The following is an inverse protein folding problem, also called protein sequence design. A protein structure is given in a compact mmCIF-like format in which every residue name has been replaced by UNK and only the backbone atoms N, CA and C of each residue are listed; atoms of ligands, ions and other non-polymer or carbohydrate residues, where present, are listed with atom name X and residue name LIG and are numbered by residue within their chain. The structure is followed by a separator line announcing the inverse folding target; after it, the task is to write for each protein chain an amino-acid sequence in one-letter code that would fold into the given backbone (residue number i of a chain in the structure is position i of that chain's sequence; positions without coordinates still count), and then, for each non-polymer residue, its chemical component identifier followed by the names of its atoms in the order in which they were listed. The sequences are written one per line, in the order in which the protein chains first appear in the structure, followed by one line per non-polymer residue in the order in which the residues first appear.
data_IF_504293468686
#
_entry.id   IF_504293468686
#
_cell.length_a   1.000
_cell.length_b   1.000
_cell.length_c   1.000
_cell.angle_alpha   90.00
_cell.angle_beta   90.00
_cell.angle_gamma   90.00
#
_symmetry.space_group_name_H-M   'P 1'
#
loop_
_entity.id
_entity.type
_entity.pdbx_description
1 polymer ?
#
# COMPACT_ATOMS: atom_id res chain seq x y z
N UNK A 1 -8.87 -15.40 -16.56
CA UNK A 1 -8.27 -15.57 -17.59
C UNK A 1 -7.16 -14.45 -17.37
N UNK A 2 -6.28 -14.43 -17.50
CA UNK A 2 -5.35 -13.64 -17.75
C UNK A 2 -5.04 -12.59 -19.41
N UNK A 3 -5.97 -11.42 -19.26
CA UNK A 3 -5.61 -11.04 -20.57
C UNK A 3 -5.23 -9.41 -20.18
N UNK A 4 -3.98 -9.16 -21.63
CA UNK A 4 -3.09 -8.17 -22.00
C UNK A 4 -3.99 -6.80 -22.41
N UNK A 5 -4.12 -5.97 -22.03
CA UNK A 5 -5.07 -4.46 -22.41
C UNK A 5 -3.74 -4.19 -23.50
N UNK A 6 -4.47 -3.13 -24.41
CA UNK A 6 -3.59 -2.73 -25.85
C UNK A 6 -2.48 -1.89 -25.30
N UNK A 7 -2.54 -1.03 -23.98
CA UNK A 7 -1.51 -0.19 -23.38
C UNK A 7 -0.57 -1.43 -22.66
N UNK A 8 -0.70 -2.77 -22.85
CA UNK A 8 0.21 -3.59 -22.01
C UNK A 8 -0.22 -3.92 -20.79
N UNK A 9 -0.86 -3.03 -20.10
CA UNK A 9 -1.46 -3.82 -18.80
C UNK A 9 -1.98 -5.63 -18.92
N UNK A 10 -1.89 -5.76 -18.00
CA UNK A 10 -2.35 -7.54 -17.33
C UNK A 10 -3.75 -7.10 -16.29
N UNK A 11 -4.86 -7.59 -16.85
CA UNK A 11 -5.95 -7.93 -15.95
C UNK A 11 -6.39 -9.32 -15.62
N UNK A 12 -7.14 -9.53 -14.77
CA UNK A 12 -8.11 -10.59 -14.50
C UNK A 12 -9.27 -10.63 -14.97
N UNK A 13 -9.17 -11.40 -16.07
CA UNK A 13 -11.00 -11.06 -16.38
C UNK A 13 -11.86 -11.70 -15.61
N UNK A 14 -11.78 -12.38 -14.89
CA UNK A 14 -12.42 -13.00 -13.59
C UNK A 14 -12.76 -12.09 -12.47
N UNK A 15 -12.06 -11.15 -12.23
CA UNK A 15 -12.67 -10.32 -10.98
C UNK A 15 -12.57 -9.00 -11.64
N UNK A 16 -11.92 -8.52 -12.66
CA UNK A 16 -11.39 -7.17 -13.16
C UNK A 16 -10.25 -6.50 -12.27
N UNK A 17 -9.68 -7.47 -11.71
CA UNK A 17 -8.72 -6.62 -11.02
C UNK A 17 -7.32 -6.23 -11.86
N UNK A 18 -6.51 -5.20 -11.95
CA UNK A 18 -5.37 -4.85 -12.50
C UNK A 18 -4.48 -5.81 -11.70
N UNK A 19 -3.40 -7.01 -12.62
CA UNK A 19 -2.07 -7.49 -12.16
C UNK A 19 -1.19 -7.12 -12.54
N UNK A 20 -1.06 -6.22 -13.05
CA UNK A 20 0.05 -5.49 -13.85
C UNK A 20 -0.11 -4.49 -14.30
N UNK A 21 0.06 -3.28 -13.82
CA UNK A 21 0.19 -1.98 -14.74
C UNK A 21 1.30 -2.05 -15.54
N UNK A 22 0.89 -1.29 -17.14
CA UNK A 22 2.39 -1.36 -18.05
C UNK A 22 3.22 0.13 -17.07
N UNK A 23 4.36 0.35 -17.79
CA UNK A 23 4.84 1.32 -17.48
C UNK A 23 4.33 2.61 -17.44
N UNK A 24 4.44 2.87 -18.35
CA UNK A 24 3.65 4.15 -19.09
C UNK A 24 2.52 4.73 -17.65
N UNK A 25 1.47 3.57 -17.76
CA UNK A 25 -0.31 3.63 -16.92
C UNK A 25 0.41 3.82 -15.31
N UNK A 26 1.29 3.08 -15.35
CA UNK A 26 2.27 2.91 -13.67
C UNK A 26 2.90 4.61 -13.30
N UNK A 27 3.64 5.39 -14.36
CA UNK A 27 4.01 6.53 -13.80
C UNK A 27 2.96 7.21 -14.32
N UNK A 28 1.65 7.13 -15.10
CA UNK A 28 1.44 8.47 -14.94
C UNK A 28 -0.54 8.60 -14.07
N UNK A 29 -0.93 7.23 -14.10
CA UNK A 29 -1.71 7.26 -13.16
C UNK A 29 -1.28 7.19 -11.36
N UNK A 30 -0.19 6.63 -11.25
CA UNK A 30 0.05 6.25 -9.88
C UNK A 30 1.28 7.25 -9.67
N UNK A 31 2.29 7.36 -9.89
CA UNK A 31 3.79 7.87 -9.75
C UNK A 31 3.44 9.47 -9.69
N UNK A 32 2.40 10.42 -10.80
CA UNK A 32 2.24 11.00 -11.08
C UNK A 32 0.66 11.62 -10.87
N UNK A 33 -0.17 10.96 -10.59
CA UNK A 33 -1.47 11.23 -10.68
C UNK A 33 -1.80 10.72 -9.20
N UNK A 34 -3.36 10.34 -9.05
CA UNK A 34 -3.68 10.56 -7.82
C UNK A 34 -4.99 9.09 -7.81
N UNK A 35 -4.97 8.27 -8.72
CA UNK A 35 -5.14 6.84 -8.38
C UNK A 35 -4.50 5.66 -7.67
N UNK A 36 -5.62 5.18 -6.81
CA UNK A 36 -5.56 4.25 -5.70
C UNK A 36 -4.25 3.20 -6.43
N UNK A 37 -2.85 3.39 -5.72
CA UNK A 37 -1.34 2.84 -5.79
C UNK A 37 -1.69 1.06 -6.17
N UNK A 38 -2.75 0.52 -5.50
CA UNK A 38 -2.74 -1.17 -5.82
C UNK A 38 -3.72 -1.33 -6.94
N UNK A 39 -5.28 -0.82 -6.68
CA UNK A 39 -6.24 -1.19 -8.01
C UNK A 39 -6.31 -0.40 -9.23
N UNK A 40 -5.66 0.99 -8.78
CA UNK A 40 -5.74 2.24 -10.23
C UNK A 40 -7.06 2.59 -9.91
N UNK A 41 -8.36 2.44 -9.50
CA UNK A 41 -9.00 3.45 -9.03
C UNK A 41 -8.63 5.00 -9.31
N UNK A 42 -9.99 5.79 -10.00
CA UNK A 42 -9.43 7.26 -9.93
C UNK A 42 -10.54 7.90 -8.76
N UNK A 43 -10.09 8.85 -8.58
CA UNK A 43 -11.02 9.84 -7.45
C UNK A 43 -12.60 9.65 -8.29
N UNK A 44 -13.12 9.86 -7.40
CA UNK A 44 -14.45 9.41 -7.41
C UNK A 44 -15.30 8.28 -7.72
N UNK A 45 -13.99 7.33 -8.13
CA UNK A 45 -14.90 6.30 -8.51
C UNK A 45 -14.89 5.10 -7.37
N UNK A 46 -13.96 5.58 -6.24
CA UNK A 46 -14.11 5.22 -5.03
C UNK A 46 -13.89 5.94 -3.99
N UNK A 47 -14.42 5.77 -2.84
CA UNK A 47 -14.06 6.24 -1.44
C UNK A 47 -12.45 5.87 -1.00
N UNK A 48 -11.63 7.35 -0.68
CA UNK A 48 -10.17 7.08 -0.87
C UNK A 48 -9.81 7.46 0.78
N UNK A 49 -9.10 6.80 1.77
CA UNK A 49 -8.43 7.50 2.48
C UNK A 49 -7.43 7.66 2.88
N UNK A 50 -6.53 7.43 2.00
CA UNK A 50 -4.85 7.30 1.72
C UNK A 50 -4.28 6.59 2.73
N UNK A 51 -3.09 5.56 1.91
CA UNK A 51 -2.53 4.92 2.75
C UNK A 51 -0.99 5.66 3.96
N UNK A 52 -0.92 5.12 4.73
CA UNK A 52 0.37 5.66 5.35
C UNK A 52 1.53 4.85 4.64
N UNK A 53 3.00 5.13 4.42
CA UNK A 53 3.78 4.66 3.84
C UNK A 53 4.93 3.74 4.80
N UNK A 54 4.39 4.24 6.19
CA UNK A 54 4.90 3.62 7.27
C UNK A 54 3.74 2.53 8.11
N UNK A 55 3.12 1.53 8.46
CA UNK A 55 2.00 1.23 8.93
C UNK A 55 1.68 2.36 10.27
N UNK A 56 0.59 2.56 10.52
CA UNK A 56 0.00 3.92 11.69
C UNK A 56 0.65 3.00 13.40
N UNK A 57 0.19 1.72 12.85
CA UNK A 57 0.69 1.11 14.33
C UNK A 57 2.50 1.04 14.41
N UNK A 58 2.95 1.08 13.89
CA UNK A 58 4.51 1.21 13.90
C UNK A 58 4.76 3.08 14.27
N UNK A 59 4.14 4.15 13.74
CA UNK A 59 4.59 5.24 14.08
C UNK A 59 4.04 5.69 15.39
N UNK A 60 2.91 4.82 15.78
CA UNK A 60 2.53 4.59 17.28
C UNK A 60 3.37 4.23 18.09
N UNK A 61 4.14 2.94 17.93
CA UNK A 61 4.92 2.38 18.43
C UNK A 61 6.17 3.00 18.98
N UNK A 62 6.36 3.42 18.04
CA UNK A 62 8.10 4.20 18.22
C UNK A 62 7.84 5.97 18.13
N UNK A 63 6.89 6.40 18.45
CA UNK A 63 6.29 7.97 18.71
C UNK A 63 7.08 9.04 17.60
N UNK A 64 6.29 7.89 16.16
CA UNK A 64 6.90 8.73 15.17
C UNK A 64 5.94 10.18 14.08
N UNK A 65 4.93 9.94 15.20
CA UNK A 65 4.03 10.96 13.92
C UNK A 65 4.26 12.60 13.64
N UNK A 66 5.09 13.07 14.74
CA UNK A 66 5.50 14.31 14.29
C UNK A 66 6.95 14.49 14.40
N UNK A 67 7.78 13.38 14.01
CA UNK A 67 9.10 13.26 13.69
C UNK A 67 9.05 13.60 11.73
N UNK A 68 9.99 14.31 11.77
CA UNK A 68 10.68 14.46 10.19
C UNK A 68 11.64 13.67 9.75
N UNK A 69 10.95 13.19 8.94
CA UNK A 69 12.36 12.66 7.85
C UNK A 69 12.79 13.35 6.52
N UNK A 70 13.92 12.93 6.35
CA UNK A 70 14.48 13.94 5.02
C UNK A 70 14.43 13.16 4.18
N UNK A 71 13.97 12.78 3.02
CA UNK A 71 13.97 11.46 1.93
C UNK A 71 15.36 11.97 1.61
N UNK A 72 15.97 10.74 0.28
CA UNK A 72 16.73 11.06 -0.65
C UNK A 72 17.18 12.07 -1.49
N UNK A 73 16.09 12.41 -2.03
CA UNK A 73 16.24 13.64 -3.09
C UNK A 73 16.28 15.13 -2.08
N UNK A 74 16.56 15.28 -0.42
CA UNK A 74 16.52 16.11 0.08
C UNK A 74 15.00 17.18 0.69
N UNK A 75 14.18 16.19 0.54
CA UNK A 75 12.70 16.75 0.59
C UNK A 75 12.30 16.42 2.14
N UNK A 76 11.87 17.26 2.70
CA UNK A 76 11.77 16.52 4.26
C UNK A 76 9.79 16.51 4.62
N UNK A 77 9.45 15.25 4.98
CA UNK A 77 8.21 15.09 4.74
C UNK A 77 7.73 14.90 6.26
N UNK A 78 7.18 14.97 7.51
CA UNK A 78 6.32 14.81 8.65
C UNK A 78 5.86 13.27 7.97
N UNK A 79 6.49 12.05 9.29
CA UNK A 79 5.81 10.55 8.91
C UNK A 79 4.19 10.37 8.98
N UNK A 80 3.51 11.43 9.55
CA UNK A 80 2.02 11.22 9.73
C UNK A 80 1.47 11.57 8.27
N UNK A 81 2.70 12.20 7.60
CA UNK A 81 1.42 13.26 6.04
C UNK A 81 2.52 12.27 5.25
N UNK A 82 3.22 11.48 5.43
CA UNK A 82 3.96 10.51 4.48
C UNK A 82 3.24 9.50 3.91
N UNK A 83 1.96 10.21 3.28
CA UNK A 83 0.68 8.73 2.59
C UNK A 83 0.75 8.63 1.47
N UNK A 84 0.31 7.69 0.46
CA UNK A 84 -0.18 7.50 -0.82
C UNK A 84 -1.80 7.29 -1.12
N UNK A 85 -2.05 7.69 -2.44
CA UNK A 85 -3.68 7.64 -2.68
C UNK A 85 -3.64 6.43 -2.74
N UNK A 86 -4.86 5.73 -1.74
CA UNK A 86 -5.50 4.35 -1.81
C UNK A 86 -6.84 4.54 -1.34
N UNK A 87 -7.48 4.06 -2.41
CA UNK A 87 -8.78 4.00 -2.00
C UNK A 87 -9.01 2.81 -0.48
N UNK A 88 -10.18 3.01 -0.22
CA UNK A 88 -10.71 2.71 1.64
C UNK A 88 -10.49 1.13 1.77
N UNK A 89 -11.55 0.49 0.50
CA UNK A 89 -11.33 -1.31 0.25
C UNK A 89 -9.91 -1.61 -0.02
N UNK A 90 -8.77 -1.00 -0.40
CA UNK A 90 -7.72 -1.82 -0.48
C UNK A 90 -6.91 -1.39 0.68
N UNK A 91 -7.09 0.05 0.96
CA UNK A 91 -6.23 0.53 2.20
C UNK A 91 -6.60 -0.84 3.46
N UNK A 92 -8.08 -1.02 3.88
CA UNK A 92 -8.41 -2.15 4.54
C UNK A 92 -7.87 -2.99 4.29
N UNK A 93 -7.62 -3.76 3.33
CA UNK A 93 -8.10 -5.11 2.73
C UNK A 93 -6.05 -5.46 3.45
N UNK A 94 -5.38 -4.28 2.94
CA UNK A 94 -3.61 -4.11 3.50
C UNK A 94 -3.61 -4.43 4.61
N UNK A 95 -4.65 -3.65 5.58
CA UNK A 95 -4.53 -3.62 7.64
C UNK A 95 -5.02 -4.72 7.48
N UNK A 96 -5.70 -5.15 7.13
CA UNK A 96 -6.26 -6.50 7.93
C UNK A 96 -5.52 -7.81 7.18
N UNK A 97 -4.66 -7.79 5.84
CA UNK A 97 -4.15 -9.33 5.49
C UNK A 97 -2.81 -9.26 6.06
N UNK A 98 -2.01 -7.72 5.90
CA UNK A 98 -0.79 -7.93 6.12
C UNK A 98 -0.21 -7.22 7.41
N UNK A 99 -1.21 -5.69 7.66
CA UNK A 99 -0.13 -4.91 8.50
C UNK A 99 -0.93 -5.42 10.19
N UNK A 100 -2.23 -6.24 10.24
CA UNK A 100 -2.62 -6.74 11.27
C UNK A 100 -1.84 -8.13 11.88
N UNK A 101 -1.42 -9.04 11.02
CA UNK A 101 -0.79 -10.08 11.34
C UNK A 101 0.64 -9.87 11.82
N UNK A 102 1.06 -8.70 11.34
CA UNK A 102 3.16 -8.58 11.30
C UNK A 102 2.54 -7.91 12.40
N UNK A 103 1.92 -7.03 13.21
CA UNK A 103 2.32 -6.13 14.46
C UNK A 103 1.72 -7.04 15.51
N UNK A 104 0.89 -7.86 15.28
CA UNK A 104 0.54 -8.97 16.44
C UNK A 104 1.90 -9.61 16.33
N UNK A 105 2.13 -10.18 14.93
CA UNK A 105 3.30 -11.44 15.76
C UNK A 105 4.67 -10.82 16.30
N UNK A 106 5.13 -9.39 15.38
CA UNK A 106 5.78 -8.59 16.18
C UNK A 106 6.32 -8.13 17.33
N UNK A 107 4.72 -7.90 18.18
CA UNK A 107 4.12 -7.19 19.59
C UNK A 107 4.05 -9.05 20.58
N UNK A 108 4.40 -10.13 19.57
CA UNK A 108 4.53 -11.10 20.26
C UNK A 108 5.85 -11.81 20.95
N UNK A 109 6.31 -11.12 20.21
CA UNK A 109 8.37 -11.32 19.83
C UNK A 109 8.68 -12.48 19.03
N UNK A 110 9.63 -13.00 18.99
CA UNK A 110 10.72 -13.72 18.27
C UNK A 110 10.09 -14.96 18.10
N UNK A 111 9.59 -15.82 19.03
CA UNK A 111 8.72 -16.67 18.67
C UNK A 111 7.20 -16.73 17.68
N UNK A 112 6.48 -15.61 17.70
CA UNK A 112 5.09 -15.22 16.73
C UNK A 112 5.72 -14.69 15.51
N UNK A 113 6.72 -14.02 15.43
CA UNK A 113 7.22 -13.72 13.89
C UNK A 113 7.72 -14.86 13.57
N UNK A 114 8.45 -15.88 13.94
CA UNK A 114 9.06 -17.43 13.18
C UNK A 114 7.58 -18.35 13.31
N UNK A 115 6.74 -18.01 13.82
CA UNK A 115 5.61 -18.78 13.48
C UNK A 115 4.70 -18.34 12.32
N UNK A 116 4.50 -16.55 12.22
CA UNK A 116 4.21 -16.08 10.76
C UNK A 116 4.95 -16.46 9.84
N UNK A 117 6.28 -16.23 10.12
CA UNK A 117 7.25 -16.57 8.79
C UNK A 117 6.86 -18.00 8.27
N UNK A 118 6.58 -19.29 9.19
CA UNK A 118 6.87 -20.42 8.44
C UNK A 118 5.18 -20.74 7.95
N UNK A 119 3.95 -19.92 8.50
CA UNK A 119 3.02 -20.22 7.78
C UNK A 119 2.75 -19.47 6.06
N UNK A 120 3.61 -18.62 5.76
CA UNK A 120 3.15 -17.40 4.59
C UNK A 120 4.35 -18.36 3.40
N UNK A 121 5.40 -19.38 4.16
CA UNK A 121 5.87 -20.65 3.43
C UNK A 121 4.87 -21.73 2.49
#
# INVERSE_FOLDING_TARGET
MWTREADGSVIDEATGKIIFFSTERFVNDICLGDCCFICGAKQGEKEFNNEHILPEWLLRRFNLFDRVITLTNGATVQYSRYTLPCCADCNSLMGDEIERPLSEAISGGLDALIELIKKTR
#
